data_IF_158491965035
#
_entry.id   IF_158491965035
#
_cell.length_a   1.000
_cell.length_b   1.000
_cell.length_c   1.000
_cell.angle_alpha   90.00
_cell.angle_beta   90.00
_cell.angle_gamma   90.00
#
_symmetry.space_group_name_H-M   'P 1'
#
loop_
_entity.id
_entity.type
_entity.pdbx_description
1 polymer ?
#
# COMPACT_ATOMS: atom_id res chain seq x y z
N UNK A 1 -10.08 -15.50 24.01
CA UNK A 1 -10.17 -14.38 24.99
C UNK A 1 -8.46 -13.96 24.50
N UNK A 2 -8.37 -12.63 24.56
CA UNK A 2 -7.15 -12.00 24.09
C UNK A 2 -6.19 -12.40 24.97
N UNK A 3 -5.37 -12.17 25.13
CA UNK A 3 -4.10 -11.72 26.34
C UNK A 3 -3.70 -10.42 26.27
N UNK A 4 -3.04 -9.76 27.41
CA UNK A 4 -2.60 -8.42 27.53
C UNK A 4 -1.12 -8.44 26.96
N UNK A 5 -1.03 -9.56 26.79
CA UNK A 5 0.71 -9.19 25.53
C UNK A 5 -0.38 -9.34 24.61
N UNK A 6 -1.11 -9.92 23.88
CA UNK A 6 -2.20 -9.80 22.44
C UNK A 6 -2.25 -8.17 22.33
N UNK A 7 -2.75 -8.01 23.26
CA UNK A 7 -3.71 -6.78 23.61
C UNK A 7 -2.55 -5.26 22.80
N UNK A 8 -1.31 -5.19 23.84
CA UNK A 8 -0.18 -4.85 23.98
C UNK A 8 0.41 -5.00 22.70
N UNK A 9 0.85 -6.05 21.96
CA UNK A 9 0.64 -6.17 20.33
C UNK A 9 0.17 -5.61 19.30
N UNK A 10 -1.42 -5.73 19.32
CA UNK A 10 -2.20 -5.06 18.53
C UNK A 10 -2.39 -3.56 18.25
N UNK A 11 -1.93 -3.23 19.84
CA UNK A 11 -2.14 -1.76 20.27
C UNK A 11 -0.58 -0.79 19.87
N UNK A 12 0.63 -1.89 19.81
CA UNK A 12 1.79 -1.58 18.79
C UNK A 12 2.03 -1.10 17.67
N UNK A 13 1.19 -1.95 16.82
CA UNK A 13 0.74 -2.16 15.62
C UNK A 13 -0.16 -1.40 15.08
N UNK A 14 -0.95 -0.37 16.58
CA UNK A 14 -1.83 0.03 15.39
C UNK A 14 -3.27 -0.78 14.92
N UNK A 15 -3.40 -1.69 15.60
CA UNK A 15 -4.33 -2.80 15.30
C UNK A 15 -6.07 -2.54 16.94
N UNK A 16 -6.56 -2.87 16.96
CA UNK A 16 -7.72 -2.85 17.51
C UNK A 16 -8.15 -4.22 17.91
N UNK A 17 -8.79 -4.82 19.11
CA UNK A 17 -9.42 -6.17 19.25
C UNK A 17 -10.41 -6.30 17.99
N UNK A 18 -11.16 -5.21 17.38
CA UNK A 18 -12.08 -5.41 16.09
C UNK A 18 -11.43 -5.67 14.94
N UNK A 19 -9.63 -5.65 14.96
CA UNK A 19 -9.24 -6.01 13.67
C UNK A 19 -9.00 -7.59 13.76
N UNK A 20 -9.54 -8.59 15.00
CA UNK A 20 -8.96 -9.86 14.98
C UNK A 20 -10.44 -11.07 15.32
N UNK A 21 -10.40 -12.15 14.87
CA UNK A 21 -11.11 -13.01 14.92
C UNK A 21 -10.97 -14.28 15.88
N UNK A 22 -11.86 -14.78 16.52
CA UNK A 22 -11.83 -16.24 17.31
C UNK A 22 -10.95 -17.23 16.39
N UNK A 23 -10.42 -17.54 16.12
CA UNK A 23 -9.83 -18.88 15.18
C UNK A 23 -9.85 -20.62 16.31
N UNK A 24 -10.33 -20.35 17.90
CA UNK A 24 -10.33 -21.24 18.40
C UNK A 24 -10.89 -23.03 17.78
N UNK A 25 -9.92 -23.36 17.49
CA UNK A 25 -10.07 -25.26 16.78
C UNK A 25 -10.30 -25.07 15.23
N UNK A 26 -10.18 -23.62 14.66
CA UNK A 26 -10.22 -23.43 13.25
C UNK A 26 -8.90 -23.97 12.52
N UNK A 27 -8.43 -24.47 11.30
CA UNK A 27 -7.35 -24.59 10.26
C UNK A 27 -7.54 -23.16 9.57
N UNK A 28 -6.37 -22.97 9.13
CA UNK A 28 -6.02 -21.44 8.41
C UNK A 28 -7.31 -21.88 6.79
N UNK A 29 -7.10 -22.97 6.77
CA UNK A 29 -7.98 -22.89 5.40
C UNK A 29 -9.76 -22.46 5.75
N UNK A 30 -9.97 -22.93 7.18
CA UNK A 30 -11.24 -22.59 7.77
C UNK A 30 -11.73 -20.92 7.88
N UNK A 31 -10.62 -20.21 8.93
CA UNK A 31 -11.09 -19.18 9.43
C UNK A 31 -10.44 -17.92 8.15
N UNK A 32 -9.79 -18.50 6.75
CA UNK A 32 -9.18 -17.75 6.13
C UNK A 32 -10.66 -16.71 5.37
N UNK A 33 -11.55 -17.55 4.43
CA UNK A 33 -12.50 -17.03 3.90
C UNK A 33 -13.42 -16.51 5.24
N UNK A 34 -13.61 -16.70 5.95
CA UNK A 34 -14.63 -15.75 7.28
C UNK A 34 -13.57 -14.75 7.67
N UNK A 35 -12.36 -14.48 7.65
CA UNK A 35 -11.96 -12.89 7.87
C UNK A 35 -11.92 -12.11 6.93
N UNK A 36 -11.99 -12.98 5.52
CA UNK A 36 -12.31 -12.49 4.37
C UNK A 36 -12.85 -11.67 4.39
N UNK A 37 -14.07 -12.07 4.28
CA UNK A 37 -15.71 -11.85 4.68
C UNK A 37 -15.90 -10.46 5.51
N UNK A 38 -15.18 -11.12 6.54
CA UNK A 38 -15.81 -9.98 7.96
C UNK A 38 -14.39 -8.99 7.95
N UNK A 39 -13.80 -8.96 6.90
CA UNK A 39 -12.21 -7.96 6.78
C UNK A 39 -11.56 -8.40 7.88
N UNK A 40 -11.20 -9.46 8.52
CA UNK A 40 -10.44 -9.03 10.13
C UNK A 40 -9.31 -9.32 9.66
N UNK A 41 -8.63 -8.82 10.20
CA UNK A 41 -6.74 -9.01 9.68
C UNK A 41 -6.35 -9.92 10.61
N UNK A 42 -6.17 -10.22 12.00
CA UNK A 42 -5.57 -10.64 12.64
C UNK A 42 -6.58 -12.77 13.12
N UNK A 43 -6.43 -13.49 13.15
CA UNK A 43 -7.10 -14.40 13.84
C UNK A 43 -6.38 -14.97 15.47
N UNK A 44 -6.64 -15.00 16.44
CA UNK A 44 -6.35 -15.19 17.65
C UNK A 44 -6.78 -16.72 18.23
N UNK A 45 -6.38 -17.20 19.16
CA UNK A 45 -6.60 -18.49 19.72
C UNK A 45 -6.46 -19.68 18.23
N UNK A 46 -5.30 -19.38 17.15
CA UNK A 46 -4.53 -20.52 16.46
C UNK A 46 -4.21 -21.43 16.84
N UNK A 47 -3.09 -22.11 16.48
CA UNK A 47 -2.26 -23.16 16.59
C UNK A 47 -1.10 -22.47 17.13
N UNK A 48 -0.34 -22.71 18.15
CA UNK A 48 1.01 -21.82 18.48
C UNK A 48 1.73 -22.14 17.40
N UNK A 49 2.63 -20.59 17.17
CA UNK A 49 4.00 -21.29 16.30
C UNK A 49 5.02 -21.86 17.04
N UNK A 50 6.18 -21.90 16.42
CA UNK A 50 7.73 -22.19 17.27
C UNK A 50 7.84 -21.50 18.14
N UNK A 51 7.34 -20.03 18.48
CA UNK A 51 8.06 -19.71 19.64
C UNK A 51 6.46 -19.63 20.63
N UNK A 52 5.44 -20.60 20.03
CA UNK A 52 4.03 -20.04 21.33
C UNK A 52 3.49 -19.68 21.31
N UNK A 53 3.57 -18.62 19.99
CA UNK A 53 2.38 -17.29 19.60
C UNK A 53 1.04 -18.15 18.92
N UNK A 54 -0.31 -17.85 19.67
CA UNK A 54 -1.22 -18.08 19.27
C UNK A 54 -1.82 -17.11 18.29
N UNK A 55 -1.21 -15.74 17.73
CA UNK A 55 -1.90 -15.00 16.58
C UNK A 55 -1.62 -15.50 15.22
N UNK A 56 -2.23 -15.15 14.13
CA UNK A 56 -2.02 -15.62 12.75
C UNK A 56 -2.51 -14.36 12.01
N UNK A 57 -1.99 -14.47 10.81
CA UNK A 57 -2.48 -13.22 9.70
C UNK A 57 -3.46 -13.98 8.82
N UNK A 58 -4.14 -13.84 7.90
CA UNK A 58 -5.28 -14.52 6.96
C UNK A 58 -3.98 -15.63 6.69
N UNK A 59 -3.22 -15.30 6.06
CA UNK A 59 -2.41 -16.69 5.00
C UNK A 59 -1.45 -17.26 6.36
N UNK A 60 -1.94 -17.31 7.35
CA UNK A 60 -1.23 -17.85 8.68
C UNK A 60 -0.07 -18.13 8.65
N UNK A 61 0.46 -16.83 8.90
CA UNK A 61 2.16 -16.08 9.47
C UNK A 61 1.71 -15.80 10.61
N UNK A 62 2.59 -15.62 11.72
CA UNK A 62 2.50 -15.19 12.85
C UNK A 62 2.69 -13.81 12.71
N UNK A 63 2.11 -12.90 13.50
CA UNK A 63 2.51 -11.31 13.10
C UNK A 63 3.38 -11.16 14.15
N UNK A 64 3.67 -11.41 15.38
CA UNK A 64 4.60 -11.51 16.53
C UNK A 64 5.92 -11.92 16.25
N UNK A 65 6.20 -13.26 14.79
CA UNK A 65 7.58 -13.00 14.70
C UNK A 65 8.01 -12.41 13.47
N UNK A 66 7.23 -11.97 12.81
CA UNK A 66 7.25 -10.98 12.08
C UNK A 66 6.44 -10.13 11.14
N UNK A 67 6.63 -8.83 12.10
CA UNK A 67 5.63 -7.88 11.96
C UNK A 67 5.20 -7.30 10.39
N UNK A 68 6.59 -7.07 9.88
CA UNK A 68 6.60 -7.01 8.17
C UNK A 68 4.92 -7.04 7.01
N UNK A 69 4.75 -8.44 7.51
CA UNK A 69 3.18 -8.71 6.99
C UNK A 69 2.10 -7.65 7.48
N UNK A 70 2.24 -6.87 8.87
CA UNK A 70 1.39 -5.65 9.14
C UNK A 70 1.45 -4.86 8.80
N UNK A 71 2.84 -4.45 8.60
CA UNK A 71 3.30 -3.00 7.86
C UNK A 71 2.90 -2.95 6.56
N UNK A 72 2.58 -4.02 5.65
CA UNK A 72 1.84 -4.40 4.38
C UNK A 72 0.43 -4.02 3.86
N UNK A 73 -0.45 -5.03 5.63
CA UNK A 73 -1.91 -5.10 5.67
C UNK A 73 -2.30 -3.42 6.21
N UNK A 74 -1.86 -2.80 6.75
CA UNK A 74 -1.82 -1.31 7.33
C UNK A 74 -1.82 -0.45 6.24
N UNK A 75 -0.72 -0.29 5.25
CA UNK A 75 -0.22 0.32 4.26
C UNK A 75 -1.25 0.10 3.42
N UNK A 76 -1.92 -0.99 3.31
CA UNK A 76 -2.57 -1.14 2.34
C UNK A 76 -4.27 -0.13 3.06
N UNK A 77 -4.32 -0.81 4.48
CA UNK A 77 -5.35 0.09 4.69
C UNK A 77 -5.32 1.74 5.31
N UNK A 78 -4.52 2.29 5.07
CA UNK A 78 -3.97 3.53 5.01
C UNK A 78 -5.00 4.69 3.75
N UNK A 79 -5.39 5.09 4.62
CA UNK A 79 -6.56 6.88 4.11
C UNK A 79 -5.28 7.79 3.20
N UNK A 80 -4.99 8.45 2.12
CA UNK A 80 -3.90 9.22 1.75
C UNK A 80 -4.46 9.65 0.55
N UNK A 81 -3.39 10.12 -0.11
CA UNK A 81 -3.34 10.18 -1.51
C UNK A 81 -2.79 9.52 -2.33
N UNK A 82 -3.24 8.75 -3.37
CA UNK A 82 -2.66 8.47 -4.65
C UNK A 82 -2.22 9.05 -5.84
N UNK A 83 -1.20 9.22 -5.89
CA UNK A 83 -0.92 9.86 -7.06
C UNK A 83 0.01 9.77 -8.58
N UNK A 84 0.11 10.04 -9.32
CA UNK A 84 0.69 10.19 -10.44
C UNK A 84 1.89 11.10 -10.79
N UNK A 85 3.34 10.80 -10.56
CA UNK A 85 4.00 11.64 -10.94
C UNK A 85 5.03 11.35 -12.53
N UNK A 86 5.41 12.18 -13.32
CA UNK A 86 6.21 12.13 -14.70
C UNK A 86 6.95 12.91 -14.37
N UNK A 87 8.69 12.42 -14.98
CA UNK A 87 9.29 12.66 -15.38
C UNK A 87 9.76 13.02 -16.66
N UNK A 88 9.83 14.47 -17.49
CA UNK A 88 9.43 14.44 -18.74
C UNK A 88 10.79 13.99 -19.63
N UNK A 89 12.32 14.16 -18.91
CA UNK A 89 13.70 13.32 -19.22
C UNK A 89 13.20 12.01 -19.72
N UNK A 90 12.81 11.04 -18.50
CA UNK A 90 12.30 9.66 -18.41
C UNK A 90 11.57 9.10 -19.30
N UNK A 91 10.74 10.21 -19.41
CA UNK A 91 9.12 9.57 -20.18
C UNK A 91 8.64 8.60 -19.07
N UNK A 92 8.78 8.55 -17.72
CA UNK A 92 8.32 7.26 -17.31
C UNK A 92 7.26 7.91 -15.79
N UNK A 93 6.29 6.93 -15.68
CA UNK A 93 5.51 7.39 -14.57
C UNK A 93 6.08 6.76 -13.24
N UNK A 94 5.88 7.27 -11.84
CA UNK A 94 5.84 6.84 -10.77
C UNK A 94 4.14 7.00 -10.21
N UNK A 95 3.81 5.82 -9.90
CA UNK A 95 2.53 5.79 -9.14
C UNK A 95 3.10 5.30 -7.61
N UNK A 96 2.23 6.20 -6.79
CA UNK A 96 2.81 5.98 -5.28
C UNK A 96 1.88 6.33 -4.24
N UNK A 97 2.26 6.30 -2.81
CA UNK A 97 1.23 6.86 -1.82
C UNK A 97 1.73 7.79 -0.90
N UNK A 98 1.18 8.74 -0.46
CA UNK A 98 1.49 9.96 0.29
C UNK A 98 0.18 10.37 1.03
N UNK A 99 0.69 10.76 2.20
CA UNK A 99 -0.13 11.54 3.25
C UNK A 99 0.12 13.37 2.92
N UNK A 100 0.90 13.80 2.23
CA UNK A 100 1.50 15.21 2.19
C UNK A 100 2.00 15.13 0.97
N UNK A 101 0.64 15.42 -0.06
CA UNK A 101 1.00 15.44 -1.08
C UNK A 101 1.10 16.97 -1.75
N UNK A 102 1.13 18.00 -0.86
CA UNK A 102 1.97 19.68 -0.86
C UNK A 102 3.27 19.48 -1.21
N UNK A 103 3.71 18.74 -0.27
CA UNK A 103 5.37 18.60 -0.42
C UNK A 103 5.91 17.33 -1.39
N UNK A 104 5.36 16.48 -1.53
CA UNK A 104 5.91 15.36 -2.10
C UNK A 104 6.40 15.41 -3.96
N UNK A 105 6.33 16.14 -4.75
CA UNK A 105 6.60 17.01 -5.60
C UNK A 105 8.25 17.30 -5.73
N UNK A 106 8.35 18.41 -4.80
CA UNK A 106 9.20 18.74 -4.32
C UNK A 106 10.44 17.85 -3.71
N UNK A 107 9.86 16.96 -2.53
CA UNK A 107 10.48 15.86 -1.87
C UNK A 107 11.31 14.46 -3.18
N UNK A 108 10.74 14.45 -4.10
CA UNK A 108 10.52 13.64 -5.27
C UNK A 108 12.03 14.06 -5.72
N UNK A 109 12.15 15.21 -6.06
CA UNK A 109 13.09 16.13 -6.97
C UNK A 109 14.69 16.83 -5.51
N UNK A 110 13.94 16.80 -4.90
CA UNK A 110 15.30 16.89 -4.02
C UNK A 110 15.85 15.48 -3.88
N UNK A 111 15.25 14.84 -3.59
CA UNK A 111 16.22 13.54 -3.35
C UNK A 111 16.87 12.61 -4.26
N UNK A 112 16.43 13.20 -5.84
CA UNK A 112 16.88 12.77 -6.80
C UNK A 112 16.52 11.52 -7.43
N UNK A 113 15.11 11.22 -6.85
CA UNK A 113 14.72 9.54 -7.21
C UNK A 113 14.63 9.09 -8.56
N UNK A 114 14.89 8.19 -8.23
CA UNK A 114 15.11 7.06 -9.67
C UNK A 114 16.22 7.69 -10.42
N UNK A 115 17.42 8.73 -10.14
CA UNK A 115 18.20 9.67 -10.94
C UNK A 115 17.05 10.80 -11.58
N UNK A 116 16.46 11.20 -11.25
CA UNK A 116 15.70 12.15 -11.99
C UNK A 116 15.29 13.23 -10.94
N UNK A 117 15.52 14.72 -11.13
CA UNK A 117 14.78 16.01 -10.79
C UNK A 117 13.34 16.55 -11.25
N UNK A 118 13.13 16.09 -12.26
CA UNK A 118 12.33 16.75 -13.36
C UNK A 118 10.93 16.37 -12.96
N UNK A 119 10.30 15.64 -11.67
CA UNK A 119 9.09 14.64 -11.47
C UNK A 119 8.34 16.02 -11.22
N UNK A 120 6.99 15.87 -11.96
CA UNK A 120 6.03 16.69 -11.89
C UNK A 120 4.82 15.81 -11.49
N UNK A 121 3.90 15.95 -10.17
CA UNK A 121 2.56 15.26 -10.02
C UNK A 121 1.66 15.76 -11.21
N UNK A 122 0.99 15.01 -11.75
CA UNK A 122 -0.08 15.55 -12.98
C UNK A 122 -1.86 15.08 -12.18
N UNK A 123 -1.58 13.77 -11.37
CA UNK A 123 -2.64 13.50 -11.43
C UNK A 123 -2.55 13.10 -9.92
N UNK A 124 -4.00 13.47 -8.87
CA UNK A 124 -3.60 12.62 -7.76
C UNK A 124 -5.31 12.62 -6.64
N UNK A 125 -5.67 11.59 -6.57
CA UNK A 125 -6.82 10.87 -5.54
C UNK A 125 -6.56 11.19 -4.29
N UNK A 126 -7.42 11.59 -3.11
CA UNK A 126 -8.04 11.33 -1.77
C UNK A 126 -8.37 10.52 -1.93
N UNK A 127 -8.60 8.94 -0.84
CA UNK A 127 -9.27 7.95 -1.05
C UNK A 127 -9.00 7.48 0.91
N UNK A 128 -9.80 6.93 1.95
CA UNK A 128 -9.43 6.42 2.99
C UNK A 128 -9.19 5.13 2.36
N UNK A 129 -9.15 4.69 1.21
CA UNK A 129 -8.45 3.38 0.68
C UNK A 129 -7.52 3.13 -0.22
N UNK A 130 -6.46 4.19 0.04
CA UNK A 130 -5.59 4.68 -1.04
C UNK A 130 -4.22 3.60 -1.14
N UNK A 131 -4.08 3.04 -0.15
CA UNK A 131 -3.28 1.92 -0.17
C UNK A 131 -3.90 0.55 -0.76
N UNK A 132 -5.43 0.23 -1.28
CA UNK A 132 -5.68 -0.50 -1.52
C UNK A 132 -5.50 -0.44 -3.19
N UNK A 133 -6.27 0.89 -3.41
CA UNK A 133 -6.26 1.57 -4.77
C UNK A 133 -4.64 1.21 -5.60
N UNK A 134 -3.58 1.68 -4.23
CA UNK A 134 -2.26 1.96 -4.97
C UNK A 134 -1.43 0.46 -4.93
N UNK A 135 -2.01 -0.45 -4.91
CA UNK A 135 -2.05 -2.25 -4.61
C UNK A 135 -2.17 -2.73 -6.21
N UNK A 136 -3.67 -2.56 -6.02
CA UNK A 136 -4.54 -2.95 -7.21
C UNK A 136 -3.99 -2.30 -8.78
N UNK A 137 -3.61 -0.76 -9.00
CA UNK A 137 -3.16 0.19 -9.90
C UNK A 137 -1.55 -0.89 -10.20
N UNK A 138 -0.74 -1.26 -9.66
CA UNK A 138 0.29 -1.38 -9.15
C UNK A 138 0.29 -2.73 -10.18
N UNK A 139 -0.78 -3.96 -9.74
CA UNK A 139 -1.17 -4.97 -10.01
C UNK A 139 -1.30 -5.25 -11.57
N UNK A 140 -2.10 -4.08 -11.65
CA UNK A 140 -2.93 -4.02 -13.12
C UNK A 140 -1.89 -3.58 -14.07
N UNK A 141 -0.73 -2.79 -13.26
CA UNK A 141 -0.44 -1.97 -14.62
C UNK A 141 1.32 -3.02 -13.86
N UNK A 142 1.53 -4.24 -13.98
CA UNK A 142 2.89 -4.87 -13.65
C UNK A 142 3.54 -5.02 -14.60
N UNK A 143 3.05 -5.46 -15.79
CA UNK A 143 3.37 -5.83 -17.61
C UNK A 143 4.56 -4.20 -18.14
N UNK A 144 4.33 -3.55 -17.30
CA UNK A 144 4.83 -1.86 -17.01
C UNK A 144 5.48 -1.49 -16.76
N UNK A 145 6.15 -2.39 -15.43
CA UNK A 145 6.95 -1.71 -14.56
C UNK A 145 8.14 -1.63 -15.02
N UNK A 146 9.00 -0.74 -14.30
CA UNK A 146 10.42 -0.23 -14.52
C UNK A 146 10.87 -0.28 -13.36
N UNK A 147 12.33 -0.73 -13.55
CA UNK A 147 13.08 -0.40 -12.06
C UNK A 147 14.43 0.38 -11.95
N UNK A 148 14.67 1.10 -11.50
CA UNK A 148 16.33 1.65 -11.89
C UNK A 148 16.73 2.25 -10.09
N UNK A 149 17.96 1.37 -10.08
CA UNK A 149 18.82 1.99 -9.38
C UNK A 149 19.23 3.36 -9.05
N UNK A 150 18.98 3.96 -8.01
CA UNK A 150 19.40 4.69 -7.93
C UNK A 150 20.36 5.55 -5.74
N UNK A 151 20.67 6.34 -5.67
CA UNK A 151 21.80 6.40 -4.26
C UNK A 151 20.49 7.20 -3.64
N UNK A 152 20.39 6.47 -2.51
CA UNK A 152 19.41 7.44 -1.57
C UNK A 152 19.79 7.24 -0.31
N UNK A 153 19.82 8.05 0.79
CA UNK A 153 20.12 8.20 2.41
C UNK A 153 21.67 7.44 2.66
N UNK A 154 22.27 7.47 1.48
CA UNK A 154 23.83 6.96 1.86
C UNK A 154 23.71 5.50 1.28
N UNK A 155 23.00 4.75 0.57
CA UNK A 155 22.57 3.35 0.04
C UNK A 155 22.24 3.22 -0.99
N UNK A 156 22.50 2.30 -1.80
CA UNK A 156 22.11 1.70 -3.07
C UNK A 156 20.27 1.51 -2.72
N UNK A 157 19.55 2.42 -3.41
CA UNK A 157 18.09 1.59 -3.55
C UNK A 157 17.55 1.38 -5.21
N UNK A 158 16.13 0.32 -4.88
CA UNK A 158 15.92 0.10 -6.38
C UNK A 158 14.55 1.22 -6.21
N UNK A 159 14.34 1.91 -6.97
CA UNK A 159 12.81 2.23 -7.32
C UNK A 159 11.73 1.20 -8.27
N UNK A 160 11.06 0.67 -7.01
CA UNK A 160 10.43 -0.16 -8.02
C UNK A 160 9.18 -0.02 -8.16
N UNK A 161 8.72 1.55 -8.20
CA UNK A 161 7.56 2.25 -8.07
C UNK A 161 7.06 2.86 -9.50
N UNK A 162 8.36 2.80 -10.37
CA UNK A 162 8.07 3.25 -11.67
C UNK A 162 7.51 2.55 -12.78
N UNK A 163 6.88 3.55 -14.00
CA UNK A 163 5.98 2.47 -14.56
C UNK A 163 6.73 3.50 -16.38
N UNK A 164 6.52 2.10 -17.38
CA UNK A 164 6.82 2.98 -18.67
C UNK A 164 5.21 2.70 -19.10
N UNK A 165 4.76 3.66 -19.23
CA UNK A 165 3.35 3.52 -19.45
C UNK A 165 2.96 5.23 -19.39
N UNK A 166 1.62 5.52 -20.53
CA UNK A 166 0.89 6.86 -20.65
C UNK A 166 0.51 7.45 -19.61
N UNK A 167 0.32 8.62 -19.29
CA UNK A 167 -0.34 9.02 -18.40
C UNK A 167 -1.59 8.95 -18.44
N UNK A 168 -2.33 9.07 -19.62
CA UNK A 168 -3.53 8.32 -19.61
C UNK A 168 -4.27 7.34 -19.51
N UNK A 169 -3.37 6.41 -19.52
CA UNK A 169 -3.27 4.80 -18.71
C UNK A 169 -3.45 4.69 -17.88
N UNK A 170 -2.46 5.01 -16.46
CA UNK A 170 -2.22 5.38 -15.45
C UNK A 170 -3.54 6.22 -15.26
N UNK A 171 -3.31 7.24 -15.34
CA UNK A 171 -5.05 7.91 -14.90
C UNK A 171 -6.26 7.15 -14.48
N UNK A 172 -6.55 5.95 -16.13
CA UNK A 172 -7.81 5.40 -16.20
C UNK A 172 -7.89 4.42 -15.42
N UNK A 173 -6.29 3.78 -15.44
CA UNK A 173 -6.48 2.49 -14.57
C UNK A 173 -6.87 2.54 -12.88
N UNK A 174 -6.59 4.44 -12.11
CA UNK A 174 -6.87 4.63 -11.03
C UNK A 174 -8.29 4.34 -11.20
N UNK A 175 -8.62 5.59 -11.67
CA UNK A 175 -10.25 5.74 -11.88
C UNK A 175 -10.92 4.48 -12.14
N UNK A 176 -10.43 3.16 -12.86
CA UNK A 176 -11.00 1.63 -13.35
C UNK A 176 -10.97 0.91 -11.29
N UNK A 177 -9.84 1.38 -11.17
CA UNK A 177 -9.40 0.42 -10.09
C UNK A 177 -10.74 1.19 -9.09
N UNK A 178 -10.63 2.46 -8.72
CA UNK A 178 -11.92 2.89 -7.66
C UNK A 178 -13.27 2.72 -7.65
N UNK A 179 -13.74 2.47 -9.63
CA UNK A 179 -15.16 2.52 -9.50
C UNK A 179 -15.41 0.80 -9.42
N UNK A 180 -14.64 -0.08 -10.28
CA UNK A 180 -14.67 -1.29 -10.09
C UNK A 180 -15.09 -1.75 -8.61
N UNK A 181 -14.26 -1.54 -7.59
CA UNK A 181 -13.74 -1.51 -6.15
C UNK A 181 -14.64 -0.92 -5.52
N UNK A 182 -15.44 0.22 -5.79
CA UNK A 182 -16.70 0.72 -5.19
C UNK A 182 -15.92 1.76 -4.01
N UNK A 183 -14.37 2.01 -4.08
CA UNK A 183 -13.89 2.62 -3.07
C UNK A 183 -14.36 4.39 -3.24
N UNK A 184 -14.77 5.22 -2.58
CA UNK A 184 -15.07 6.37 -1.97
C UNK A 184 -13.17 7.30 -2.76
N UNK A 185 -13.17 8.18 -3.51
CA UNK A 185 -12.28 9.22 -3.75
C UNK A 185 -12.59 10.28 -4.02
N UNK A 186 -11.92 11.47 -3.83
CA UNK A 186 -11.98 12.35 -4.12
C UNK A 186 -10.51 13.36 -4.98
N UNK A 187 -10.66 13.33 -6.89
CA UNK A 187 -9.76 14.12 -6.94
C UNK A 187 -9.54 15.46 -6.80
N UNK A 188 -7.71 15.20 -6.03
CA UNK A 188 -7.58 16.96 -5.39
C UNK A 188 -6.44 17.38 -6.39
N UNK A 189 -6.09 16.73 -7.11
CA UNK A 189 -5.38 17.22 -8.74
C UNK A 189 -5.33 16.74 -9.98
N UNK A 190 -5.67 17.54 -11.00
CA UNK A 190 -5.51 17.21 -12.54
C UNK A 190 -4.77 18.26 -13.23
N UNK A 191 -4.04 18.13 -13.67
CA UNK A 191 -3.07 18.83 -14.39
C UNK A 191 -3.14 18.60 -15.72
N UNK A 192 -4.50 19.17 -16.44
CA UNK A 192 -4.13 18.72 -18.32
C UNK A 192 -2.62 19.04 -19.05
N UNK A 193 -2.72 18.36 -19.76
CA UNK A 193 -1.43 18.62 -21.17
C UNK A 193 -1.50 19.96 -21.45
N UNK A 194 -2.11 21.07 -21.12
CA UNK A 194 -2.48 22.16 -21.66
C UNK A 194 -1.61 23.60 -20.74
N UNK A 195 -0.32 23.05 -21.21
CA UNK A 195 0.43 24.32 -20.72
C UNK A 195 1.85 24.14 -20.88
N UNK A 196 2.32 24.59 -22.07
CA UNK A 196 3.55 25.37 -22.63
C UNK A 196 4.44 23.79 -23.89
#
# INVERSE_FOLDING_TARGET
MLTKEQLLFLHSQGLSKEDTFDALGMTQSTYYPIMKKANKLIAYNTKPCKNGHTMRTRSGHCPQCNTAYLKFIQRSNEGGFVYIAISQRSKLCKIGLTHAIAVREESLNRTYYANFDDWVIRFAIKSEYAGKIEELVKMRLYAYSYQLEYFHDGKMQIATELLNCDFKKAKSTIIDACKKSQYEYKIVLNRNEKNS
#
